data_IF_983061434275
#
_entry.id   IF_983061434275
#
_cell.length_a   1.000
_cell.length_b   1.000
_cell.length_c   1.000
_cell.angle_alpha   90.00
_cell.angle_beta   90.00
_cell.angle_gamma   90.00
#
_symmetry.space_group_name_H-M   'P 1'
#
loop_
_entity.id
_entity.type
_entity.pdbx_description
1 polymer ?
#
# COMPACT_ATOMS: atom_id res chain seq x y z
N UNK A 1 58.71 3.05 39.06
CA UNK A 1 58.14 4.37 39.71
C UNK A 1 57.13 4.46 37.68
N UNK A 2 55.90 3.99 37.95
CA UNK A 2 55.40 4.13 36.56
C UNK A 2 54.00 4.32 36.31
N UNK A 3 53.48 5.53 36.35
CA UNK A 3 52.28 6.12 36.75
C UNK A 3 50.83 5.49 35.59
N UNK A 4 49.81 4.95 35.85
CA UNK A 4 48.60 4.75 35.51
C UNK A 4 47.69 5.98 35.05
N UNK A 5 47.39 6.27 33.77
CA UNK A 5 46.24 7.10 33.55
C UNK A 5 44.95 6.94 33.83
N UNK A 6 44.01 7.41 34.96
CA UNK A 6 42.62 6.72 35.03
C UNK A 6 41.56 7.35 34.02
N UNK A 7 41.44 6.37 32.69
CA UNK A 7 40.40 6.64 31.87
C UNK A 7 38.94 6.93 32.71
N UNK A 8 38.58 8.36 32.63
CA UNK A 8 36.85 8.37 32.98
C UNK A 8 36.41 8.06 31.98
N UNK A 9 35.25 6.75 32.15
CA UNK A 9 34.07 6.98 31.65
C UNK A 9 33.05 7.68 31.55
N UNK A 10 32.50 8.54 30.33
CA UNK A 10 31.51 9.10 30.41
C UNK A 10 30.05 8.29 30.06
N UNK A 11 29.40 8.24 31.16
CA UNK A 11 28.11 7.44 30.75
C UNK A 11 27.41 8.29 29.83
N UNK A 12 27.28 7.76 28.59
CA UNK A 12 26.30 8.81 27.44
C UNK A 12 24.40 8.29 27.96
N UNK A 13 24.12 9.18 28.53
CA UNK A 13 22.35 8.98 29.43
C UNK A 13 21.73 8.33 28.46
N UNK A 14 20.91 7.10 27.95
CA UNK A 14 20.27 6.83 26.99
C UNK A 14 18.70 7.77 27.05
N UNK A 15 18.09 8.46 26.35
CA UNK A 15 17.41 9.04 26.57
C UNK A 15 16.25 8.34 26.71
N UNK A 16 15.93 8.18 28.32
CA UNK A 16 14.55 7.34 28.30
C UNK A 16 13.20 7.87 28.06
N UNK A 17 12.84 8.17 26.85
CA UNK A 17 11.46 8.04 26.07
C UNK A 17 10.27 7.51 27.49
N UNK A 18 9.78 7.80 27.23
CA UNK A 18 9.08 7.90 29.10
C UNK A 18 7.59 6.71 28.18
N UNK A 19 7.46 5.61 28.68
CA UNK A 19 6.55 4.70 28.50
C UNK A 19 5.49 5.51 28.08
N UNK A 20 4.74 5.03 26.79
CA UNK A 20 3.40 5.42 26.92
C UNK A 20 2.15 5.20 28.08
N UNK A 21 1.80 6.05 28.05
CA UNK A 21 0.93 5.82 29.39
C UNK A 21 0.12 5.09 28.58
N UNK A 22 -0.39 3.62 29.52
CA UNK A 22 -1.37 2.32 29.15
C UNK A 22 -2.36 3.03 29.29
N UNK A 23 -3.90 2.50 28.51
CA UNK A 23 -4.96 3.17 29.29
C UNK A 23 -6.32 1.71 29.23
N UNK A 24 -6.53 1.92 29.57
CA UNK A 24 -8.02 0.85 30.14
C UNK A 24 -9.11 0.82 28.89
N UNK A 25 -9.23 -0.68 28.95
CA UNK A 25 -10.28 -1.64 27.83
C UNK A 25 -10.67 -2.26 28.99
N UNK A 26 -12.25 -1.89 29.65
CA UNK A 26 -12.76 -2.83 30.53
C UNK A 26 -11.92 -3.04 31.51
N UNK A 27 -11.36 -4.17 32.16
CA UNK A 27 -10.00 -4.76 33.07
C UNK A 27 -8.91 -4.59 32.40
N UNK A 28 -8.78 -4.45 30.85
CA UNK A 28 -7.31 -5.00 30.41
C UNK A 28 -6.36 -3.50 30.34
N UNK A 29 -5.19 -3.13 30.44
CA UNK A 29 -4.45 -2.14 30.22
C UNK A 29 -3.80 -2.43 28.56
N UNK A 30 -4.01 -1.58 27.99
CA UNK A 30 -3.38 -1.23 26.43
C UNK A 30 -2.49 -0.55 26.32
N UNK A 31 -1.54 -0.38 24.88
CA UNK A 31 -0.95 0.68 24.40
C UNK A 31 -1.72 1.17 23.04
N UNK A 32 -1.95 2.13 23.47
CA UNK A 32 -2.69 2.93 22.23
C UNK A 32 -2.84 3.51 20.98
N UNK A 33 -1.10 2.59 20.70
CA UNK A 33 -0.18 2.91 19.95
C UNK A 33 -0.64 1.74 18.24
N UNK A 34 -1.02 0.63 19.78
CA UNK A 34 -0.99 -0.68 19.47
C UNK A 34 -2.72 -1.41 19.01
N UNK A 35 -3.33 -0.69 19.97
CA UNK A 35 -4.77 -1.48 19.75
C UNK A 35 -5.63 -0.22 20.02
N UNK A 36 -6.55 -0.27 19.53
CA UNK A 36 -7.94 0.42 19.94
C UNK A 36 -8.86 -0.14 20.84
N UNK A 37 -9.90 0.54 21.70
CA UNK A 37 -11.00 -0.01 22.69
C UNK A 37 -12.30 0.51 21.79
N UNK A 38 -12.80 -0.86 21.63
CA UNK A 38 -14.71 -0.45 21.48
C UNK A 38 -15.56 -0.62 22.30
N UNK A 39 -16.23 -0.04 22.86
CA UNK A 39 -17.52 0.02 22.94
C UNK A 39 -17.11 -0.28 25.00
N UNK A 40 -16.17 0.13 25.33
CA UNK A 40 -15.39 0.38 26.79
C UNK A 40 -15.13 -1.48 27.42
N UNK A 41 -14.76 -2.59 26.29
CA UNK A 41 -14.52 -4.13 26.82
C UNK A 41 -14.29 -4.68 25.63
N UNK A 42 -13.98 -4.40 24.39
CA UNK A 42 -13.31 -5.16 23.25
C UNK A 42 -12.23 -4.31 22.45
N UNK A 43 -11.26 -4.95 22.55
CA UNK A 43 -9.61 -4.79 22.12
C UNK A 43 -9.78 -5.09 20.42
N UNK A 44 -9.05 -4.46 19.98
CA UNK A 44 -8.78 -4.32 18.58
C UNK A 44 -7.38 -4.04 18.16
N UNK A 45 -6.45 -4.53 17.51
CA UNK A 45 -5.61 -4.14 17.17
C UNK A 45 -5.83 -3.15 16.01
N UNK A 46 -3.84 -2.09 15.44
CA UNK A 46 -4.22 -1.18 14.98
C UNK A 46 -3.28 -2.10 14.04
N UNK A 47 -3.54 -2.21 12.87
CA UNK A 47 -2.80 -2.90 11.66
C UNK A 47 -2.64 -2.23 10.42
N UNK A 48 -1.02 -1.46 10.06
CA UNK A 48 -0.76 -0.91 8.71
C UNK A 48 -1.50 0.68 9.32
N UNK A 49 -1.72 0.96 10.37
CA UNK A 49 -2.61 2.28 10.58
C UNK A 49 -4.34 2.54 10.57
N UNK A 50 -4.35 1.19 10.29
CA UNK A 50 -6.13 0.82 10.61
C UNK A 50 -6.43 0.47 11.83
N UNK A 51 -7.30 1.42 12.42
CA UNK A 51 -8.29 0.95 13.74
C UNK A 51 -8.87 -0.08 13.53
N UNK A 52 -8.46 -1.18 13.52
CA UNK A 52 -9.40 -2.70 12.89
C UNK A 52 -11.26 -2.49 13.93
N UNK A 53 -11.89 -2.34 13.00
CA UNK A 53 -13.58 -2.30 13.60
C UNK A 53 -14.07 -3.76 13.97
N UNK A 54 -14.86 -3.59 14.99
CA UNK A 54 -15.83 -4.77 15.59
C UNK A 54 -17.23 -5.11 14.60
N UNK A 55 -17.26 -6.14 14.32
CA UNK A 55 -18.35 -7.20 14.23
C UNK A 55 -18.70 -7.90 14.43
N UNK A 56 -19.91 -8.62 15.12
CA UNK A 56 -20.25 -10.26 15.91
C UNK A 56 -19.23 -10.50 16.79
N UNK A 57 -18.74 -9.28 17.42
CA UNK A 57 -17.73 -10.11 18.48
C UNK A 57 -16.26 -10.49 17.83
N UNK A 58 -15.57 -9.97 16.68
CA UNK A 58 -14.73 -10.18 15.82
C UNK A 58 -14.21 -8.81 15.79
N UNK A 59 -13.03 -8.13 15.32
CA UNK A 59 -11.98 -7.28 14.58
C UNK A 59 -12.17 -8.21 13.19
N UNK A 60 -12.24 -6.82 12.84
CA UNK A 60 -12.21 -6.91 10.90
C UNK A 60 -11.64 -5.56 10.27
N UNK A 61 -10.72 -5.57 9.27
CA UNK A 61 -10.52 -4.28 8.40
C UNK A 61 -11.77 -3.78 7.39
N UNK A 62 -11.83 -2.78 7.98
CA UNK A 62 -12.61 -1.57 6.77
C UNK A 62 -12.12 -1.46 5.63
N UNK A 63 -11.13 -2.25 4.83
CA UNK A 63 -10.96 -2.13 3.78
C UNK A 63 -11.54 -3.01 2.85
N UNK A 64 -11.62 -4.05 3.55
CA UNK A 64 -12.61 -5.19 3.16
C UNK A 64 -13.66 -5.42 3.14
N UNK A 65 -14.32 -5.40 4.52
CA UNK A 65 -15.50 -5.82 5.06
C UNK A 65 -16.45 -4.68 5.53
N UNK A 66 -17.37 -4.83 5.87
CA UNK A 66 -18.50 -3.72 6.71
C UNK A 66 -19.43 -5.16 7.43
N UNK A 67 -19.72 -4.25 8.27
CA UNK A 67 -20.66 -4.87 9.63
C UNK A 67 -22.16 -4.15 9.06
N UNK A 68 -22.93 -5.69 8.58
CA UNK A 68 -24.25 -5.00 8.54
C UNK A 68 -25.13 -5.38 9.71
N UNK A 69 -26.03 -4.55 10.08
CA UNK A 69 -27.04 -4.20 11.28
C UNK A 69 -27.49 -6.25 11.88
N UNK A 70 -27.44 -6.55 12.83
CA UNK A 70 -27.33 -7.67 13.17
C UNK A 70 -25.92 -8.47 13.16
N UNK A 71 -24.61 -7.47 13.41
CA UNK A 71 -23.68 -8.28 13.62
C UNK A 71 -22.85 -9.43 12.93
N UNK A 72 -23.61 -9.51 11.27
CA UNK A 72 -23.02 -10.27 10.40
C UNK A 72 -21.75 -9.31 9.59
N UNK A 73 -20.83 -10.10 9.65
CA UNK A 73 -19.62 -9.60 8.30
C UNK A 73 -19.55 -9.74 6.81
N UNK A 74 -20.32 -8.61 5.63
CA UNK A 74 -20.49 -8.71 4.45
C UNK A 74 -18.67 -8.09 4.42
N UNK A 75 -18.32 -8.99 2.89
CA UNK A 75 -17.60 -8.40 1.94
C UNK A 75 -17.92 -6.69 1.70
N UNK A 76 -17.04 -5.55 1.50
CA UNK A 76 -17.55 -4.59 0.26
C UNK A 76 -17.72 -5.46 -0.72
N UNK A 77 -18.60 -4.50 -1.99
CA UNK A 77 -18.55 -4.58 -3.18
C UNK A 77 -17.33 -4.36 -4.11
N UNK A 78 -17.14 -4.87 -5.04
CA UNK A 78 -15.95 -5.20 -5.64
C UNK A 78 -15.50 -4.50 -6.63
N UNK A 79 -14.97 -2.80 -6.75
CA UNK A 79 -14.45 -2.52 -7.50
C UNK A 79 -13.69 -2.78 -8.90
N UNK A 80 -15.25 -3.21 -9.46
CA UNK A 80 -14.31 -3.69 -10.80
C UNK A 80 -14.79 -2.90 -12.10
N UNK A 81 -15.89 -2.01 -11.93
CA UNK A 81 -17.17 -1.20 -12.46
C UNK A 81 -16.55 -0.25 -13.12
N UNK A 82 -15.36 0.82 -13.02
CA UNK A 82 -14.59 1.28 -13.43
C UNK A 82 -12.90 1.44 -12.96
N UNK A 83 -12.31 2.47 -13.57
CA UNK A 83 -11.02 2.48 -13.23
C UNK A 83 -10.73 3.25 -11.87
N UNK A 84 -10.08 3.37 -11.06
CA UNK A 84 -9.82 3.74 -9.72
C UNK A 84 -8.31 4.09 -9.74
N UNK A 85 -7.91 5.18 -8.94
CA UNK A 85 -6.82 5.19 -8.61
C UNK A 85 -6.17 4.75 -6.82
N UNK A 86 -5.30 5.07 -6.17
CA UNK A 86 -4.98 4.24 -5.32
C UNK A 86 -3.97 5.17 -4.27
N UNK A 87 -4.45 5.62 -2.87
CA UNK A 87 -3.98 6.55 -1.95
C UNK A 87 -3.26 5.72 -0.50
N UNK A 88 -2.14 5.48 -0.30
CA UNK A 88 -2.01 5.15 0.85
C UNK A 88 -2.19 5.83 2.06
N UNK A 89 -2.78 4.74 3.16
CA UNK A 89 -3.44 5.09 4.23
C UNK A 89 -2.60 4.49 5.19
N UNK A 90 -2.31 5.22 5.75
CA UNK A 90 -1.57 4.95 7.53
C UNK A 90 -1.52 6.16 8.05
N UNK A 91 -2.44 6.88 9.01
CA UNK A 91 -2.43 7.98 9.35
C UNK A 91 -0.90 8.40 10.66
N UNK A 92 -0.70 7.32 10.88
CA UNK A 92 0.85 7.17 11.79
C UNK A 92 2.07 7.49 10.99
N UNK A 93 1.66 7.80 10.09
CA UNK A 93 2.94 8.31 8.86
C UNK A 93 2.24 9.25 8.15
N UNK A 94 2.71 10.41 8.53
CA UNK A 94 1.84 11.35 7.75
C UNK A 94 2.65 11.78 6.55
N UNK A 95 4.16 11.71 6.48
CA UNK A 95 4.78 11.80 4.99
C UNK A 95 4.26 11.10 4.24
N UNK A 96 3.87 9.40 4.44
CA UNK A 96 3.58 8.70 3.15
C UNK A 96 1.12 8.62 3.16
N UNK A 97 1.28 8.90 4.31
CA UNK A 97 -0.37 9.17 4.45
C UNK A 97 -1.09 9.93 3.25
N UNK A 98 -1.97 9.23 2.31
CA UNK A 98 -2.72 10.14 1.14
C UNK A 98 -1.58 10.11 -0.18
N UNK A 99 -0.34 10.12 0.34
CA UNK A 99 0.54 10.23 -0.97
C UNK A 99 -0.05 8.72 -1.90
N UNK A 100 -0.33 9.20 -3.23
CA UNK A 100 -0.81 8.48 -4.37
C UNK A 100 0.20 7.19 -4.90
N UNK A 101 -0.31 6.31 -5.17
CA UNK A 101 0.46 5.54 -5.86
C UNK A 101 0.73 5.54 -7.16
N UNK A 102 1.85 5.49 -7.65
CA UNK A 102 2.48 6.38 -9.01
C UNK A 102 2.67 5.09 -9.72
N UNK A 103 2.50 5.26 -10.85
CA UNK A 103 3.55 4.35 -11.89
C UNK A 103 4.76 5.18 -12.31
N UNK A 104 5.59 4.10 -11.43
CA UNK A 104 7.03 4.85 -11.66
C UNK A 104 7.65 4.51 -12.94
N UNK A 105 8.73 5.25 -13.49
CA UNK A 105 9.62 4.91 -14.33
C UNK A 105 10.41 3.99 -14.72
N UNK A 106 10.34 2.68 -15.67
CA UNK A 106 11.02 1.25 -14.96
C UNK A 106 9.72 0.43 -14.93
N UNK A 107 8.33 0.57 -15.35
CA UNK A 107 7.31 0.00 -14.91
C UNK A 107 7.27 -0.97 -13.80
N UNK A 108 7.37 0.09 -12.61
CA UNK A 108 6.93 -0.39 -11.22
C UNK A 108 5.72 0.66 -10.78
N UNK A 109 5.25 -0.05 -9.94
CA UNK A 109 4.49 1.16 -8.94
C UNK A 109 5.36 1.60 -7.69
N UNK A 110 5.28 2.98 -7.40
CA UNK A 110 5.91 3.58 -6.23
C UNK A 110 4.70 4.49 -5.00
N UNK A 111 4.91 5.08 -4.62
CA UNK A 111 4.73 5.67 -3.34
C UNK A 111 5.08 7.39 -3.67
N UNK A 112 4.21 7.80 -4.07
CA UNK A 112 4.52 9.17 -4.12
C UNK A 112 5.00 9.45 -5.41
N UNK A 113 5.26 10.81 -5.82
CA UNK A 113 5.91 11.11 -7.31
C UNK A 113 4.74 11.10 -8.25
N UNK A 114 5.25 12.08 -9.30
CA UNK A 114 4.37 12.30 -10.67
C UNK A 114 4.31 10.89 -11.12
N UNK A 115 3.30 10.30 -12.00
CA UNK A 115 2.84 9.24 -12.77
C UNK A 115 3.79 9.41 -14.02
N UNK A 116 4.49 8.05 -14.30
CA UNK A 116 4.89 7.90 -15.75
C UNK A 116 4.14 7.71 -16.58
N UNK A 117 4.20 7.92 -17.80
CA UNK A 117 3.26 7.84 -18.74
C UNK A 117 3.60 8.56 -20.21
N UNK A 118 2.98 7.80 -21.56
CA UNK A 118 3.31 8.56 -22.61
C UNK A 118 2.30 8.50 -23.67
N UNK A 119 2.42 9.56 -24.44
CA UNK A 119 1.36 9.40 -25.65
C UNK A 119 1.83 9.89 -26.87
N UNK A 120 1.79 8.95 -27.83
CA UNK A 120 1.92 9.68 -29.20
C UNK A 120 0.90 10.68 -30.20
N UNK A 121 0.94 11.46 -29.59
CA UNK A 121 0.19 12.50 -29.94
C UNK A 121 0.47 12.86 -31.58
N UNK A 122 1.48 13.19 -32.08
CA UNK A 122 1.76 12.94 -33.46
C UNK A 122 1.17 11.80 -34.22
N UNK A 123 1.06 10.72 -33.42
CA UNK A 123 0.26 9.55 -34.59
C UNK A 123 -1.47 8.90 -33.99
N UNK A 124 -1.67 9.24 -33.55
CA UNK A 124 -2.72 8.52 -32.51
C UNK A 124 -3.98 10.26 -32.21
N UNK A 125 -3.41 11.38 -32.86
CA UNK A 125 -3.68 12.39 -32.48
C UNK A 125 -4.18 13.09 -30.99
N UNK A 126 -4.21 14.93 -30.19
CA UNK A 126 -3.80 14.71 -29.57
C UNK A 126 -5.52 14.34 -28.58
N UNK A 127 -6.35 14.36 -29.39
CA UNK A 127 -7.90 14.16 -28.43
C UNK A 127 -7.86 12.73 -28.23
N UNK A 128 -7.04 11.83 -28.86
CA UNK A 128 -6.53 10.30 -28.29
C UNK A 128 -5.53 10.07 -27.14
N UNK A 129 -4.85 11.58 -26.33
CA UNK A 129 -4.19 11.39 -25.50
C UNK A 129 -4.95 11.59 -24.02
N UNK A 130 -5.17 10.96 -23.13
CA UNK A 130 -5.60 10.88 -21.91
C UNK A 130 -5.12 12.19 -21.32
N UNK A 131 -4.99 12.31 -20.24
CA UNK A 131 -3.82 13.59 -19.58
C UNK A 131 -2.91 12.93 -18.97
N UNK A 132 -2.56 11.36 -18.56
CA UNK A 132 -1.29 11.10 -18.58
C UNK A 132 -0.72 11.44 -17.24
N UNK A 133 -1.45 11.88 -16.12
CA UNK A 133 -0.91 12.85 -14.80
C UNK A 133 -1.35 11.69 -13.64
N UNK A 134 -2.41 10.34 -13.62
CA UNK A 134 -2.72 9.66 -12.65
C UNK A 134 -2.76 8.46 -13.10
N UNK A 135 -2.06 7.70 -12.17
CA UNK A 135 -2.46 5.82 -12.02
C UNK A 135 -3.76 5.32 -11.97
N UNK A 136 -4.26 5.49 -12.86
CA UNK A 136 -5.32 4.45 -12.30
C UNK A 136 -5.24 2.78 -13.40
N UNK A 137 -6.31 2.29 -12.37
CA UNK A 137 -6.06 0.82 -12.63
C UNK A 137 -7.50 0.27 -12.66
N UNK A 138 -7.38 -0.93 -13.06
CA UNK A 138 -9.24 -1.75 -13.43
C UNK A 138 -8.84 -3.08 -12.55
N UNK A 139 -9.78 -3.53 -12.05
CA UNK A 139 -9.29 -4.86 -11.69
C UNK A 139 -10.61 -5.80 -12.58
N UNK A 140 -10.10 -6.81 -12.68
CA UNK A 140 -11.34 -7.90 -13.64
C UNK A 140 -11.71 -8.98 -11.97
N UNK A 141 -12.85 -9.42 -12.64
CA UNK A 141 -13.47 -10.26 -11.82
C UNK A 141 -12.92 -11.49 -10.86
N UNK A 142 -11.90 -11.91 -11.62
CA UNK A 142 -10.27 -13.12 -11.75
C UNK A 142 -9.69 -12.59 -10.73
N UNK A 143 -10.06 -11.19 -9.86
CA UNK A 143 -8.84 -11.01 -8.81
C UNK A 143 -7.60 -10.48 -10.04
N UNK A 144 -7.33 -10.50 -11.35
CA UNK A 144 -6.29 -9.75 -12.09
C UNK A 144 -6.77 -8.26 -12.11
N UNK A 145 -5.78 -7.53 -12.02
CA UNK A 145 -5.36 -5.94 -12.54
C UNK A 145 -4.72 -5.51 -13.74
N UNK A 146 -5.16 -4.98 -13.94
CA UNK A 146 -4.17 -3.85 -15.11
C UNK A 146 -4.21 -2.60 -15.04
N UNK A 147 -3.28 -2.28 -16.01
CA UNK A 147 -3.02 -0.40 -15.89
C UNK A 147 -4.20 0.02 -16.71
N UNK A 148 -5.18 1.17 -16.21
CA UNK A 148 -6.47 1.81 -17.18
C UNK A 148 -5.35 2.59 -18.26
N UNK A 149 -5.22 1.85 -19.65
CA UNK A 149 -4.44 1.99 -20.71
C UNK A 149 -5.16 2.50 -21.68
N UNK A 150 -4.42 3.36 -22.74
CA UNK A 150 -5.76 3.07 -24.14
C UNK A 150 -4.77 1.75 -25.20
N UNK A 151 -3.65 1.89 -24.84
CA UNK A 151 -3.15 0.66 -25.49
C UNK A 151 -3.29 -0.59 -26.21
N UNK A 152 -3.04 -0.92 -27.39
CA UNK A 152 -3.44 -1.82 -27.78
C UNK A 152 -2.39 -3.13 -26.83
N UNK A 153 -3.21 -4.04 -26.66
CA UNK A 153 -2.58 -5.25 -25.46
C UNK A 153 -2.66 -5.33 -24.10
N UNK A 154 -3.17 -3.67 -23.69
CA UNK A 154 -2.89 -2.94 -22.66
C UNK A 154 -1.49 -2.94 -21.79
N UNK A 155 -1.89 -2.99 -20.86
CA UNK A 155 -0.30 -2.95 -19.36
C UNK A 155 -1.08 -4.13 -18.15
N UNK A 156 -0.61 -5.36 -17.75
CA UNK A 156 -1.01 -6.04 -16.58
C UNK A 156 -0.41 -5.86 -15.73
N UNK A 157 -0.93 -5.72 -14.53
CA UNK A 157 -0.45 -5.57 -13.13
C UNK A 157 0.28 -7.25 -13.02
N UNK A 158 1.39 -7.21 -11.96
CA UNK A 158 2.06 -8.53 -11.19
C UNK A 158 2.68 -7.79 -10.19
N UNK A 159 2.79 -9.34 -9.33
CA UNK A 159 4.16 -9.02 -8.31
C UNK A 159 5.25 -9.49 -8.98
N UNK A 160 6.36 -9.34 -8.94
CA UNK A 160 7.50 -9.56 -9.20
C UNK A 160 8.08 -10.69 -7.92
N UNK A 161 8.86 -11.59 -8.46
CA UNK A 161 9.58 -12.40 -7.58
C UNK A 161 10.06 -12.14 -6.16
N UNK A 162 10.70 -10.66 -5.88
CA UNK A 162 10.63 -10.14 -5.05
C UNK A 162 9.76 -9.15 -4.75
N UNK A 163 8.61 -9.41 -4.67
CA UNK A 163 6.59 -9.29 -4.36
C UNK A 163 6.68 -7.07 -4.79
N UNK A 164 7.74 -6.58 -5.49
CA UNK A 164 7.37 -5.56 -5.53
C UNK A 164 6.30 -5.76 -6.72
N UNK A 165 5.29 -4.30 -6.88
CA UNK A 165 4.22 -4.19 -7.76
C UNK A 165 5.13 -3.78 -9.18
N UNK A 166 4.99 -4.65 -9.87
CA UNK A 166 5.02 -4.18 -11.34
C UNK A 166 3.97 -4.14 -12.32
N UNK A 167 4.36 -3.78 -13.39
CA UNK A 167 3.38 -4.16 -15.07
C UNK A 167 4.11 -4.18 -16.05
N UNK A 168 3.15 -5.12 -17.09
CA UNK A 168 4.00 -5.14 -18.36
C UNK A 168 4.07 -4.03 -19.11
N UNK A 169 4.76 -3.42 -19.85
CA UNK A 169 5.69 -2.99 -20.85
C UNK A 169 4.58 -2.92 -22.31
N UNK A 170 4.27 -1.70 -22.42
CA UNK A 170 3.02 -1.44 -23.28
C UNK A 170 3.56 -2.63 -24.76
N UNK A 171 1.85 -3.31 -25.53
CA UNK A 171 2.42 -4.04 -26.66
C UNK A 171 2.93 -5.59 -26.06
N UNK A 172 3.61 -6.11 -24.83
CA UNK A 172 3.78 -7.02 -24.58
C UNK A 172 3.53 -7.82 -23.02
N UNK A 173 3.26 -8.94 -23.35
CA UNK A 173 3.22 -9.90 -21.63
C UNK A 173 4.32 -9.60 -20.98
N UNK A 174 5.78 -9.44 -21.44
CA UNK A 174 7.13 -9.77 -20.56
C UNK A 174 6.93 -8.83 -19.18
N UNK A 175 6.91 -10.22 -18.38
CA UNK A 175 7.03 -10.12 -17.00
C UNK A 175 8.29 -11.18 -16.38
N UNK A 176 9.47 -10.26 -15.62
CA UNK A 176 10.13 -11.13 -14.64
C UNK A 176 9.82 -12.68 -14.45
N UNK A 177 10.24 -14.05 -14.85
CA UNK A 177 9.76 -15.41 -14.25
C UNK A 177 9.92 -15.18 -12.93
N UNK A 178 8.44 -15.87 -12.84
CA UNK A 178 8.33 -16.40 -10.87
C UNK A 178 7.12 -15.03 -10.53
N UNK A 179 6.88 -14.16 -11.59
CA UNK A 179 6.16 -13.20 -11.45
C UNK A 179 4.36 -13.97 -10.97
N UNK A 180 3.72 -13.51 -10.13
CA UNK A 180 2.76 -14.16 -9.21
C UNK A 180 1.92 -12.52 -10.48
N UNK A 181 0.45 -13.58 -11.12
CA UNK A 181 -0.92 -12.26 -11.62
C UNK A 181 -1.82 -12.71 -10.85
N UNK A 182 -2.91 -11.65 -10.84
CA UNK A 182 -4.26 -12.09 -9.86
C UNK A 182 -3.91 -12.01 -8.77
N UNK A 183 -4.53 -12.65 -7.95
CA UNK A 183 -4.94 -12.83 -6.00
C UNK A 183 -4.93 -10.76 -5.93
N UNK A 184 -5.10 -10.44 -6.85
CA UNK A 184 -5.91 -8.78 -6.39
C UNK A 184 -7.09 -8.96 -5.65
N UNK A 185 -7.51 -7.90 -4.55
CA UNK A 185 -9.10 -6.95 -4.54
C UNK A 185 -8.81 -6.22 -4.55
N UNK A 186 -10.21 -5.50 -4.87
CA UNK A 186 -10.12 -3.97 -4.60
C UNK A 186 -11.67 -3.71 -4.12
N UNK A 187 -11.91 -2.95 -3.15
CA UNK A 187 -13.52 -2.76 -3.01
C UNK A 187 -14.08 -1.74 -3.14
N UNK A 188 -14.92 -1.14 -3.17
CA UNK A 188 -15.68 0.16 -3.06
C UNK A 188 -15.84 0.58 -1.77
N UNK A 189 -15.23 1.40 -1.69
CA UNK A 189 -15.56 2.56 -0.62
C UNK A 189 -14.07 1.53 0.76
N UNK A 190 -13.61 0.74 0.23
CA UNK A 190 -11.85 -0.09 0.97
C UNK A 190 -11.15 -0.20 0.25
N UNK A 191 -9.93 -0.32 0.21
CA UNK A 191 -8.93 -0.94 -0.43
C UNK A 191 -8.84 -1.90 -1.24
N UNK A 192 -7.44 -1.81 -1.91
CA UNK A 192 -6.77 -2.81 -2.84
C UNK A 192 -5.95 -3.48 -1.75
N UNK A 193 -6.43 -4.94 -2.52
CA UNK A 193 -5.26 -5.73 -0.83
C UNK A 193 -4.78 -6.58 -1.70
N UNK A 194 -3.64 -7.35 -1.80
CA UNK A 194 -2.88 -8.48 -1.55
C UNK A 194 -3.45 -9.76 -1.09
N UNK A 195 -4.00 -10.45 -1.46
CA UNK A 195 -4.78 -12.17 -1.32
C UNK A 195 -3.93 -12.92 -1.44
N UNK A 196 -2.28 -12.63 -2.19
CA UNK A 196 -1.04 -14.00 -2.30
C UNK A 196 -0.54 -13.24 -0.91
N UNK A 197 -0.78 -12.72 0.14
CA UNK A 197 0.45 -12.70 0.71
C UNK A 197 0.00 -12.82 2.28
N UNK A 198 -1.32 -13.73 2.44
CA UNK A 198 -1.59 -14.21 3.80
C UNK A 198 -1.79 -13.33 4.79
N UNK A 199 -2.34 -12.15 4.13
CA UNK A 199 -2.79 -11.27 5.26
C UNK A 199 -1.53 -10.31 5.94
N UNK A 200 -0.76 -10.23 4.91
CA UNK A 200 0.24 -9.58 5.76
C UNK A 200 0.43 -8.22 5.16
N UNK A 201 -0.33 -7.83 4.09
CA UNK A 201 -0.97 -6.50 3.56
C UNK A 201 0.42 -5.63 2.47
N UNK A 202 0.49 -4.60 2.73
CA UNK A 202 1.06 -3.99 1.67
C UNK A 202 2.74 -3.02 2.35
N UNK A 203 3.92 -3.20 1.86
CA UNK A 203 4.62 -2.26 2.40
C UNK A 203 5.00 -1.92 1.90
N UNK A 204 5.67 0.15 2.81
CA UNK A 204 6.33 1.06 1.48
C UNK A 204 7.68 1.11 2.08
N UNK A 205 8.88 0.49 1.27
CA UNK A 205 10.12 0.77 1.46
C UNK A 205 10.71 1.66 1.31
N UNK A 206 11.58 2.95 2.08
CA UNK A 206 12.14 3.60 1.68
C UNK A 206 13.43 3.57 0.65
N UNK A 207 13.78 4.25 -0.12
CA UNK A 207 15.12 4.10 -1.02
C UNK A 207 16.25 3.89 0.17
N UNK A 208 17.04 3.83 -0.61
CA UNK A 208 18.44 3.36 0.24
C UNK A 208 19.11 4.47 0.79
N UNK A 209 20.04 4.41 1.60
CA UNK A 209 20.44 5.92 1.78
C UNK A 209 21.96 6.28 0.80
N UNK A 210 21.16 7.53 0.39
CA UNK A 210 22.16 8.16 -0.77
C UNK A 210 22.01 7.83 -1.79
N UNK A 211 20.41 7.19 -2.10
CA UNK A 211 19.88 7.29 -3.23
C UNK A 211 19.55 8.75 -3.94
N UNK A 212 19.95 8.91 -5.28
CA UNK A 212 19.06 9.84 -5.58
C UNK A 212 18.10 10.85 -5.37
N UNK A 213 18.08 12.05 -5.62
CA UNK A 213 16.60 12.80 -4.88
C UNK A 213 15.20 12.37 -5.62
N UNK A 214 15.43 11.68 -6.54
CA UNK A 214 13.88 11.55 -7.30
C UNK A 214 13.86 9.97 -6.76
N UNK A 215 14.87 9.10 -5.82
CA UNK A 215 14.16 7.46 -5.85
C UNK A 215 12.96 7.60 -4.80
N UNK A 216 12.39 6.86 -5.29
CA UNK A 216 10.79 6.49 -4.57
C UNK A 216 10.94 5.51 -3.74
N UNK A 217 9.84 5.81 -3.02
CA UNK A 217 9.20 4.80 -1.47
C UNK A 217 8.90 3.19 -2.48
N UNK A 218 9.04 2.57 -2.40
CA UNK A 218 8.81 0.80 -3.12
C UNK A 218 7.87 0.01 -2.45
N UNK A 219 6.87 0.30 -3.40
CA UNK A 219 5.58 -0.47 -2.82
C UNK A 219 5.45 -2.20 -3.47
N UNK A 220 5.62 -2.79 -1.63
CA UNK A 220 6.03 -4.04 -1.76
C UNK A 220 4.85 -5.11 -1.39
N UNK A 221 4.38 -6.49 -1.75
CA UNK A 221 3.84 -7.25 -1.28
C UNK A 221 4.23 -7.86 -0.18
N UNK A 222 3.56 -7.92 1.51
CA UNK A 222 4.53 -8.57 2.44
C UNK A 222 4.09 -9.96 2.31
N UNK A 223 4.46 -11.04 2.92
CA UNK A 223 4.37 -12.02 3.04
C UNK A 223 4.80 -12.82 4.32
N UNK A 224 4.53 -14.16 4.69
CA UNK A 224 5.12 -14.94 5.60
C UNK A 224 6.73 -14.99 5.55
N UNK A 225 7.09 -14.97 4.24
CA UNK A 225 8.77 -15.41 3.73
C UNK A 225 9.42 -13.85 3.73
N UNK A 226 8.69 -13.37 3.22
CA UNK A 226 9.27 -12.17 2.93
C UNK A 226 9.23 -10.71 4.63
N UNK A 227 8.50 -11.35 5.32
CA UNK A 227 7.98 -10.12 7.14
C UNK A 227 9.63 -9.59 7.05
N UNK A 228 10.26 -10.58 7.17
CA UNK A 228 11.86 -10.68 7.85
C UNK A 228 12.69 -9.31 6.90
N UNK A 229 12.37 -9.62 6.18
CA UNK A 229 13.39 -8.91 4.95
C UNK A 229 12.75 -7.18 4.80
N UNK A 230 11.63 -7.31 4.92
CA UNK A 230 10.82 -6.34 5.08
C UNK A 230 10.45 -5.53 6.27
N UNK A 231 11.02 -5.92 7.30
CA UNK A 231 10.68 -5.32 9.00
C UNK A 231 10.71 -3.98 8.82
N UNK A 232 11.78 -3.32 8.05
CA UNK A 232 12.33 -2.21 8.16
C UNK A 232 11.50 -0.67 7.21
N UNK A 233 10.49 -1.80 6.35
CA UNK A 233 9.71 -0.99 5.46
C UNK A 233 8.28 -0.56 6.31
N UNK A 234 7.74 0.63 5.63
CA UNK A 234 6.39 0.93 6.55
C UNK A 234 5.54 0.53 6.07
N UNK A 235 4.40 -0.11 7.21
CA UNK A 235 3.23 -0.97 6.83
C UNK A 235 2.18 0.09 6.09
N UNK A 236 1.83 -0.28 5.01
CA UNK A 236 0.36 0.42 4.58
C UNK A 236 -0.95 0.25 4.37
N UNK A 237 -1.85 0.91 4.07
CA UNK A 237 -2.86 -0.14 3.34
C UNK A 237 -3.10 1.03 2.66
N UNK A 238 -3.47 0.38 1.22
CA UNK A 238 -4.06 1.27 -0.39
C UNK A 238 -5.14 1.39 -0.10
N UNK A 239 -5.62 2.32 0.03
CA UNK A 239 -7.63 3.18 0.16
C UNK A 239 -7.69 3.35 -1.71
N UNK A 240 -8.51 2.37 -2.44
CA UNK A 240 -9.36 2.47 -3.40
C UNK A 240 -10.08 4.08 -3.07
N UNK A 241 -9.82 4.81 -4.64
CA UNK A 241 -10.47 5.93 -4.95
C UNK A 241 -10.92 6.01 -5.85
N UNK A 242 -12.28 6.75 -6.33
CA UNK A 242 -12.90 6.56 -7.48
C UNK A 242 -12.19 7.30 -8.51
N UNK A 243 -11.75 6.94 -10.01
CA UNK A 243 -10.90 7.72 -11.18
C UNK A 243 -12.62 8.49 -11.57
N UNK A 244 -12.73 9.84 -11.21
CA UNK A 244 -13.70 10.80 -11.41
C UNK A 244 -13.89 11.02 -13.21
N UNK A 245 -13.00 9.93 -13.78
CA UNK A 245 -13.24 9.96 -15.73
C UNK A 245 -13.55 8.97 -15.78
N UNK A 246 -14.96 8.95 -17.02
CA UNK A 246 -15.15 7.94 -17.57
C UNK A 246 -14.39 6.99 -18.78
N UNK A 247 -12.58 7.84 -18.62
CA UNK A 247 -11.73 7.23 -19.24
C UNK A 247 -10.75 6.61 -18.85
N UNK A 248 -9.72 6.06 -19.54
CA UNK A 248 -8.62 5.55 -18.98
C UNK A 248 -7.62 6.69 -18.69
N UNK A 249 -6.42 6.52 -17.95
CA UNK A 249 -5.69 7.65 -17.16
C UNK A 249 -4.50 7.70 -17.60
N UNK A 250 -3.93 6.87 -18.86
CA UNK A 250 -3.06 7.06 -20.46
C UNK A 250 -2.81 6.85 -21.26
N UNK A 251 -2.29 6.64 -21.91
CA UNK A 251 -2.29 6.25 -23.77
C UNK A 251 -1.54 5.12 -23.10
N UNK A 252 -0.21 4.94 -22.48
CA UNK A 252 0.50 4.02 -22.04
C UNK A 252 1.37 4.64 -20.62
N UNK A 253 1.46 3.77 -19.54
CA UNK A 253 2.34 4.44 -18.50
C UNK A 253 3.72 3.41 -19.04
N UNK A 254 5.27 4.09 -17.82
CA UNK A 254 6.28 4.04 -18.77
C UNK A 254 7.67 3.68 -17.38
#
# INVERSE_FOLDING_TARGET
MAWLPLLLATMLGHGSGAPAALKTCGQSLYDATEYICHADNFLCRITAGEPLSVCGGACYSTFQYACSPGGTLALLPAATAAPFTLAVSNPSLPALHGQPVSAAGGLRWAVGGPTASYCPASVVGPDACPPGNATAVLLAADGRAAMAVVVPGGQEVYLAPDWSVGYTQAHSAGMPAGSVVGGFGAYVGGGFVNLNGDGWGWVACAPPPGAADDARWRLVGRNATSAAALAGCAPVNLKVVPFNSSSVGAWQYT
#
